data_IF_034430597848
#
_entry.id   IF_034430597848
#
_cell.length_a   1.000
_cell.length_b   1.000
_cell.length_c   1.000
_cell.angle_alpha   90.00
_cell.angle_beta   90.00
_cell.angle_gamma   90.00
#
_symmetry.space_group_name_H-M   'P 1'
#
loop_
_entity.id
_entity.type
_entity.pdbx_description
1 polymer ?
#
# COMPACT_ATOMS: atom_id res chain seq x y z
N UNK A 1 -83.68 0.91 25.77
CA UNK A 1 -83.15 2.01 25.71
C UNK A 1 -81.69 1.44 26.47
N UNK A 2 -80.65 2.47 25.33
CA UNK A 2 -79.30 2.23 25.26
C UNK A 2 -78.82 0.70 25.15
N UNK A 3 -78.24 0.81 23.43
CA UNK A 3 -77.21 0.24 22.94
C UNK A 3 -75.83 0.81 23.50
N UNK A 4 -75.19 0.19 23.69
CA UNK A 4 -73.61 0.34 24.21
C UNK A 4 -72.92 -0.03 22.74
N UNK A 5 -72.11 0.97 22.30
CA UNK A 5 -70.84 0.87 20.94
C UNK A 5 -70.02 0.32 21.70
N UNK A 6 -69.67 -0.41 20.51
CA UNK A 6 -67.94 -1.42 21.25
C UNK A 6 -67.05 -0.61 20.37
N UNK A 7 -66.17 0.15 20.77
CA UNK A 7 -64.64 0.71 19.56
C UNK A 7 -63.59 -0.10 19.95
N UNK A 8 -63.15 -0.95 18.82
CA UNK A 8 -62.14 -1.91 18.71
C UNK A 8 -60.67 -0.61 19.00
N UNK A 9 -59.86 -0.79 19.84
CA UNK A 9 -58.52 0.08 19.97
C UNK A 9 -58.08 -0.75 19.18
N UNK A 10 -57.46 -0.20 17.44
CA UNK A 10 -56.20 -0.76 17.05
C UNK A 10 -55.19 -0.56 17.72
N UNK A 11 -54.62 -1.72 18.27
CA UNK A 11 -52.96 -1.65 18.62
C UNK A 11 -52.16 -1.41 17.33
N UNK A 12 -51.67 -0.44 17.42
CA UNK A 12 -50.50 -0.19 16.19
C UNK A 12 -49.27 -0.52 16.68
N UNK A 13 -48.63 -1.88 16.92
CA UNK A 13 -47.72 -2.40 17.18
C UNK A 13 -46.32 -1.23 16.28
N UNK A 14 -45.86 -0.33 16.86
CA UNK A 14 -44.96 0.16 16.15
C UNK A 14 -43.61 -0.68 16.03
N UNK A 15 -43.44 -1.14 15.13
CA UNK A 15 -42.07 -2.00 14.61
C UNK A 15 -41.10 -0.72 14.71
N UNK A 16 -40.99 -0.89 15.56
CA UNK A 16 -39.33 0.07 15.33
C UNK A 16 -38.49 -0.71 14.61
N UNK A 17 -38.38 -0.82 13.36
CA UNK A 17 -36.92 -1.16 12.58
C UNK A 17 -35.99 -0.76 13.01
N UNK A 18 -35.40 -1.15 13.79
CA UNK A 18 -33.84 -1.46 14.34
C UNK A 18 -33.37 -1.65 12.68
N UNK A 19 -33.02 -0.51 11.62
CA UNK A 19 -31.94 -0.38 10.80
C UNK A 19 -30.79 -0.37 11.83
N UNK A 20 -30.12 -1.98 11.93
CA UNK A 20 -28.91 -1.85 12.16
C UNK A 20 -28.39 -1.50 10.81
N UNK A 21 -27.31 -0.27 10.50
CA UNK A 21 -26.70 -0.20 9.87
C UNK A 21 -25.57 -1.18 9.39
N UNK A 22 -25.99 -2.06 8.41
CA UNK A 22 -25.56 -3.30 7.94
C UNK A 22 -24.41 -2.38 7.32
N UNK A 23 -23.22 -2.23 7.68
CA UNK A 23 -21.75 -1.66 7.34
C UNK A 23 -21.37 -2.02 6.04
N UNK A 24 -22.20 -2.26 4.81
CA UNK A 24 -22.15 -2.32 3.49
C UNK A 24 -21.18 -2.07 2.76
N UNK A 25 -20.41 -2.84 1.35
CA UNK A 25 -19.15 -2.46 1.02
C UNK A 25 -19.40 -1.18 0.74
N UNK A 26 -20.38 -0.71 0.16
CA UNK A 26 -20.87 0.59 -0.61
C UNK A 26 -20.40 2.06 0.33
N UNK A 27 -20.95 1.91 1.51
CA UNK A 27 -20.55 2.48 2.62
C UNK A 27 -19.18 2.91 2.83
N UNK A 28 -18.17 2.13 2.71
CA UNK A 28 -16.90 2.14 2.82
C UNK A 28 -15.93 2.87 1.46
N UNK A 29 -16.72 2.70 0.23
CA UNK A 29 -15.84 3.36 -1.03
C UNK A 29 -15.90 4.95 -0.80
N UNK A 30 -14.83 5.17 -1.03
CA UNK A 30 -14.25 6.86 -1.13
C UNK A 30 -13.75 6.72 -2.68
N UNK A 31 -13.34 5.86 -3.50
CA UNK A 31 -13.38 5.99 -4.59
C UNK A 31 -13.23 5.25 -5.58
N UNK A 32 -13.45 5.06 -6.83
CA UNK A 32 -14.08 3.74 -7.80
C UNK A 32 -13.29 4.30 -9.15
N UNK A 33 -12.36 3.56 -9.64
CA UNK A 33 -11.91 3.20 -11.08
C UNK A 33 -12.42 2.18 -11.82
N UNK A 34 -13.03 2.46 -13.38
CA UNK A 34 -12.90 1.44 -13.84
C UNK A 34 -12.07 1.16 -14.99
N UNK A 35 -11.31 2.60 -15.26
CA UNK A 35 -10.22 2.42 -16.19
C UNK A 35 -10.23 3.90 -15.53
N UNK A 36 -8.27 3.92 -15.68
CA UNK A 36 -7.78 5.15 -14.92
C UNK A 36 -7.46 6.28 -16.03
N UNK A 37 -8.26 7.35 -15.67
CA UNK A 37 -8.01 8.33 -16.52
C UNK A 37 -7.33 9.50 -15.82
N UNK A 38 -6.55 10.93 -16.42
CA UNK A 38 -5.99 11.79 -15.68
C UNK A 38 -6.76 13.13 -15.90
N UNK A 39 -6.41 14.03 -15.07
CA UNK A 39 -6.66 15.54 -15.15
C UNK A 39 -5.76 16.08 -16.15
N UNK A 40 -6.38 15.94 -17.60
CA UNK A 40 -5.52 16.46 -18.84
C UNK A 40 -5.62 17.86 -18.89
N UNK A 41 -4.40 18.54 -19.68
CA UNK A 41 -4.82 20.52 -19.83
C UNK A 41 -6.37 20.47 -20.50
N UNK A 42 -6.31 19.71 -21.42
CA UNK A 42 -7.54 19.88 -22.29
C UNK A 42 -7.80 18.46 -23.50
N UNK A 43 -8.95 17.99 -23.87
CA UNK A 43 -9.55 16.81 -24.79
C UNK A 43 -8.34 16.84 -25.75
N UNK A 44 -8.12 17.96 -26.22
CA UNK A 44 -6.96 17.78 -27.35
C UNK A 44 -5.53 16.68 -26.95
N UNK A 45 -4.90 17.22 -25.98
CA UNK A 45 -3.48 16.16 -25.36
C UNK A 45 -3.87 15.06 -25.00
N UNK A 46 -4.88 14.99 -24.19
CA UNK A 46 -5.76 13.45 -23.99
C UNK A 46 -5.95 12.49 -25.19
N UNK A 47 -6.45 13.01 -26.40
CA UNK A 47 -6.56 12.47 -27.82
C UNK A 47 -5.13 12.10 -28.19
N UNK A 48 -4.52 13.28 -28.59
CA UNK A 48 -2.81 13.12 -29.14
C UNK A 48 -2.50 12.09 -28.07
N UNK A 49 -2.40 11.91 -26.53
CA UNK A 49 -1.56 10.94 -25.81
C UNK A 49 -2.37 9.68 -25.88
N UNK A 50 -3.89 9.83 -26.37
CA UNK A 50 -4.18 8.04 -27.11
C UNK A 50 -3.48 7.62 -27.96
N UNK A 51 -3.56 8.89 -29.12
CA UNK A 51 -3.03 8.20 -30.70
C UNK A 51 -1.62 7.98 -30.53
N UNK A 52 -1.06 8.70 -29.99
CA UNK A 52 0.57 8.29 -29.97
C UNK A 52 0.47 6.80 -29.16
N UNK A 53 0.02 6.80 -28.29
CA UNK A 53 -0.05 5.76 -27.29
C UNK A 53 0.76 5.61 -25.94
N UNK A 54 1.37 7.07 -25.68
CA UNK A 54 1.55 7.75 -24.44
C UNK A 54 0.43 7.46 -23.24
N UNK A 55 -0.52 7.56 -23.88
CA UNK A 55 -1.85 6.93 -22.41
C UNK A 55 -2.47 5.89 -23.74
N UNK A 56 -2.42 4.41 -22.46
CA UNK A 56 -2.81 3.36 -23.10
C UNK A 56 -3.82 2.98 -22.03
N UNK A 57 -5.51 3.79 -22.21
CA UNK A 57 -5.83 3.42 -20.55
C UNK A 57 -6.29 2.11 -20.22
N UNK A 58 -6.08 0.76 -20.44
CA UNK A 58 -5.85 -0.57 -20.40
C UNK A 58 -5.04 -0.86 -19.70
N UNK A 59 -3.68 -0.38 -19.27
CA UNK A 59 -2.43 -0.70 -19.65
C UNK A 59 -2.23 0.26 -17.63
N UNK A 60 -3.15 0.96 -17.60
CA UNK A 60 -2.76 2.02 -16.46
C UNK A 60 -4.09 1.19 -14.93
N UNK A 61 -3.49 1.04 -14.02
CA UNK A 61 -3.70 0.55 -12.50
C UNK A 61 -3.22 1.14 -11.27
N UNK A 62 -3.87 1.27 -10.71
CA UNK A 62 -3.35 1.96 -9.22
C UNK A 62 -2.74 0.52 -8.17
N UNK A 63 -1.50 0.84 -7.60
CA UNK A 63 -0.87 -0.19 -6.84
C UNK A 63 -0.77 0.35 -5.58
N UNK A 64 -0.06 1.69 -5.62
CA UNK A 64 0.09 2.24 -4.45
C UNK A 64 -0.94 3.34 -3.58
N UNK A 65 -1.04 3.36 -2.27
CA UNK A 65 -1.67 4.65 -2.00
C UNK A 65 -0.72 5.46 -0.77
N UNK A 66 -1.34 6.40 0.00
CA UNK A 66 -1.12 7.30 0.96
C UNK A 66 -1.88 8.26 1.18
N UNK A 67 -2.27 8.72 2.46
CA UNK A 67 -3.67 9.70 2.91
C UNK A 67 -2.84 10.83 3.52
N UNK A 68 -2.83 12.33 3.37
CA UNK A 68 -2.60 12.92 4.10
C UNK A 68 -3.34 14.17 4.13
N UNK A 69 -3.99 14.79 4.92
CA UNK A 69 -4.65 15.99 5.55
C UNK A 69 -6.02 15.79 4.20
N UNK A 70 -6.58 14.67 4.42
CA UNK A 70 -7.60 14.26 3.60
C UNK A 70 -7.72 13.95 1.81
N UNK A 71 -6.00 14.39 1.61
CA UNK A 71 -5.82 13.70 0.54
C UNK A 71 -5.49 12.39 -0.18
N UNK A 72 -5.70 11.77 -0.95
CA UNK A 72 -5.44 10.71 -1.46
C UNK A 72 -4.69 10.65 -2.75
N UNK A 73 -3.40 10.39 -2.22
CA UNK A 73 -2.04 10.12 -2.97
C UNK A 73 -2.15 8.85 -3.46
N UNK A 74 -2.14 8.39 -4.97
CA UNK A 74 -1.56 7.13 -5.63
C UNK A 74 -0.36 7.03 -6.39
N UNK A 75 -0.36 5.66 -6.83
CA UNK A 75 0.73 5.44 -7.66
C UNK A 75 0.23 4.75 -8.63
N UNK A 76 0.76 5.24 -10.06
CA UNK A 76 0.21 4.30 -11.04
C UNK A 76 1.50 3.62 -11.54
N UNK A 77 2.52 2.21 -11.35
CA UNK A 77 3.57 1.87 -11.54
C UNK A 77 3.54 2.07 -12.72
N UNK A 78 4.68 2.38 -13.72
CA UNK A 78 4.96 1.91 -15.63
C UNK A 78 5.11 0.24 -15.39
N UNK A 79 4.43 -0.32 -15.41
CA UNK A 79 4.43 -2.34 -15.14
C UNK A 79 4.48 -2.34 -16.93
N UNK A 80 3.71 -1.41 -17.30
CA UNK A 80 3.25 -1.43 -18.80
C UNK A 80 3.31 -0.50 -19.51
N UNK A 81 3.60 0.35 -20.78
CA UNK A 81 3.50 1.06 -21.91
C UNK A 81 2.21 1.94 -21.82
N UNK A 82 2.16 3.12 -21.63
CA UNK A 82 1.13 3.84 -21.94
C UNK A 82 0.77 4.81 -21.03
N UNK A 83 1.29 4.52 -19.28
CA UNK A 83 1.34 5.07 -18.81
C UNK A 83 1.75 6.63 -17.98
N UNK A 84 0.72 7.94 -18.43
CA UNK A 84 1.66 9.38 -18.31
C UNK A 84 2.15 9.59 -16.59
N UNK A 85 1.54 9.50 -15.74
CA UNK A 85 2.26 9.85 -15.12
C UNK A 85 1.75 8.71 -13.85
N UNK A 86 3.05 8.69 -13.36
CA UNK A 86 3.23 7.34 -12.03
C UNK A 86 3.05 7.68 -10.47
N UNK A 87 3.09 9.04 -10.36
CA UNK A 87 3.08 9.30 -8.82
C UNK A 87 1.61 10.76 -9.27
N UNK A 88 0.26 10.56 -8.08
CA UNK A 88 -0.88 11.15 -8.62
C UNK A 88 -1.74 11.51 -7.23
N UNK A 89 -2.00 12.50 -7.05
CA UNK A 89 -3.18 12.80 -6.40
C UNK A 89 -4.81 12.65 -7.19
N UNK A 90 -5.81 11.95 -6.52
CA UNK A 90 -7.15 11.66 -6.58
C UNK A 90 -7.80 13.18 -6.38
N UNK A 91 -8.50 13.33 -7.84
CA UNK A 91 -9.45 14.47 -7.82
C UNK A 91 -10.77 14.26 -7.77
N UNK A 92 -11.64 14.90 -7.69
CA UNK A 92 -13.02 14.74 -8.38
C UNK A 92 -13.26 15.87 -9.42
N UNK A 93 -13.49 15.32 -10.87
CA UNK A 93 -14.07 16.40 -11.30
C UNK A 93 -15.62 15.67 -11.94
N UNK A 94 -16.78 16.59 -12.18
CA UNK A 94 -17.70 16.41 -12.75
C UNK A 94 -18.70 14.87 -11.72
N UNK A 95 -18.22 14.75 -10.57
CA UNK A 95 -18.58 13.19 -9.63
C UNK A 95 -17.64 12.25 -9.92
N UNK A 96 -16.99 12.22 -11.31
CA UNK A 96 -15.75 11.23 -11.10
C UNK A 96 -14.28 11.68 -10.79
N UNK A 97 -14.02 10.13 -10.12
CA UNK A 97 -12.49 10.22 -9.34
C UNK A 97 -11.47 9.91 -10.39
N UNK A 98 -10.79 11.42 -11.05
CA UNK A 98 -9.50 11.18 -11.78
C UNK A 98 -8.30 11.04 -11.18
N UNK A 99 -7.15 10.92 -11.88
CA UNK A 99 -5.52 11.13 -11.60
C UNK A 99 -5.06 13.02 -11.86
N UNK A 100 -4.76 13.68 -11.02
CA UNK A 100 -3.87 14.67 -11.10
C UNK A 100 -2.21 13.76 -11.13
N UNK A 101 -1.64 14.38 -12.00
CA UNK A 101 0.16 14.23 -11.80
C UNK A 101 0.31 15.16 -10.72
N UNK A 102 1.54 14.29 -9.79
CA UNK A 102 1.90 14.93 -9.11
C UNK A 102 3.63 15.17 -8.61
N UNK A 103 3.84 15.93 -8.19
CA UNK A 103 3.61 17.75 -8.19
C UNK A 103 2.95 17.92 -9.16
N UNK A 104 2.97 17.59 -10.73
CA UNK A 104 2.98 18.40 -11.97
C UNK A 104 3.29 17.74 -13.10
N UNK A 105 2.64 17.52 -14.49
CA UNK A 105 2.98 16.90 -15.22
C UNK A 105 5.10 16.81 -15.19
N UNK A 106 5.15 17.81 -15.64
CA UNK A 106 7.05 17.71 -15.99
C UNK A 106 7.41 16.73 -15.09
N UNK A 107 7.28 16.52 -13.74
CA UNK A 107 7.93 15.67 -12.93
C UNK A 107 7.61 14.55 -13.29
N UNK A 108 6.74 14.43 -14.40
CA UNK A 108 6.48 12.71 -14.87
C UNK A 108 7.06 12.35 -15.94
N UNK A 109 7.83 12.88 -16.59
CA UNK A 109 8.63 12.57 -17.73
C UNK A 109 9.32 11.90 -17.88
N UNK A 110 8.91 10.58 -18.57
CA UNK A 110 9.47 9.26 -19.35
C UNK A 110 11.28 9.89 -19.78
N UNK A 111 12.35 9.02 -19.38
CA UNK A 111 13.84 8.84 -19.59
C UNK A 111 14.13 10.70 -19.01
N UNK A 112 13.52 11.63 -18.24
CA UNK A 112 14.07 12.11 -18.05
C UNK A 112 14.66 11.83 -16.15
N UNK A 113 15.66 11.71 -15.63
CA UNK A 113 15.87 10.97 -14.60
C UNK A 113 15.95 12.05 -13.55
N UNK A 114 15.63 13.51 -13.53
CA UNK A 114 15.16 14.50 -12.89
C UNK A 114 13.59 13.78 -12.55
N UNK A 115 13.03 13.82 -13.17
CA UNK A 115 11.36 13.04 -13.24
C UNK A 115 11.71 12.24 -12.55
N UNK A 116 10.26 11.56 -12.53
CA UNK A 116 9.71 9.92 -11.74
C UNK A 116 9.36 8.87 -12.78
N UNK A 117 10.14 7.83 -12.93
CA UNK A 117 9.72 7.02 -13.85
C UNK A 117 9.36 5.72 -13.61
N UNK A 118 9.18 5.35 -12.34
CA UNK A 118 8.06 4.02 -11.83
C UNK A 118 8.47 4.68 -10.29
N UNK A 119 7.06 4.44 -9.96
CA UNK A 119 7.16 4.69 -8.60
C UNK A 119 5.81 3.99 -7.85
N UNK A 120 6.07 2.87 -7.29
CA UNK A 120 5.79 1.77 -6.47
C UNK A 120 4.48 2.26 -5.58
N UNK A 121 5.31 2.52 -4.57
CA UNK A 121 4.66 2.95 -3.24
C UNK A 121 5.34 4.40 -2.61
N UNK A 122 4.59 4.85 -1.81
CA UNK A 122 4.93 6.40 -1.07
C UNK A 122 5.14 5.55 0.47
N UNK A 123 5.47 6.48 1.29
CA UNK A 123 5.25 6.50 2.74
C UNK A 123 5.04 8.61 2.88
N UNK A 124 3.95 8.73 3.66
CA UNK A 124 4.04 10.10 4.08
C UNK A 124 4.38 9.92 5.22
N UNK A 125 4.87 10.99 5.98
CA UNK A 125 4.88 11.36 7.13
C UNK A 125 3.81 12.71 7.49
N UNK A 126 2.96 12.02 8.59
CA UNK A 126 1.73 12.68 8.80
C UNK A 126 2.01 14.27 9.89
N UNK A 127 3.33 13.91 10.35
CA UNK A 127 3.77 15.23 11.31
C UNK A 127 4.68 16.35 10.60
N UNK A 128 5.34 15.77 9.40
CA UNK A 128 5.66 16.99 8.30
C UNK A 128 5.31 17.11 7.16
N UNK A 129 4.32 16.39 6.56
CA UNK A 129 3.83 16.52 5.44
C UNK A 129 5.24 15.61 4.04
N UNK A 130 6.32 15.46 4.55
CA UNK A 130 6.87 14.82 3.70
C UNK A 130 6.72 13.60 3.37
N UNK A 131 6.84 13.24 1.78
CA UNK A 131 6.70 12.13 0.96
C UNK A 131 7.81 11.70 1.05
N UNK A 132 7.82 10.10 0.90
CA UNK A 132 8.76 9.60 0.79
C UNK A 132 8.36 9.02 -0.59
N UNK A 133 9.22 8.94 -1.52
CA UNK A 133 8.81 8.35 -2.91
C UNK A 133 9.83 7.26 -3.28
N UNK A 134 9.47 6.09 -3.38
CA UNK A 134 10.36 5.52 -4.27
C UNK A 134 10.35 4.60 -5.68
N UNK A 135 11.43 5.33 -6.33
CA UNK A 135 11.33 4.90 -7.72
C UNK A 135 12.45 4.24 -8.29
N UNK A 136 11.75 2.93 -9.16
CA UNK A 136 12.31 1.85 -9.33
C UNK A 136 13.54 2.13 -10.55
N UNK A 137 13.18 3.27 -11.03
CA UNK A 137 13.87 4.13 -12.78
C UNK A 137 13.99 3.00 -13.79
N UNK A 138 13.65 1.69 -13.98
CA UNK A 138 12.98 1.04 -14.60
C UNK A 138 11.36 0.86 -15.09
N UNK A 139 11.18 0.43 -16.42
CA UNK A 139 9.73 0.35 -16.55
C UNK A 139 9.64 -0.62 -17.55
N UNK A 140 8.18 -0.76 -17.97
CA UNK A 140 7.68 -1.72 -18.85
C UNK A 140 8.38 -3.77 -18.20
N UNK A 141 8.20 -4.33 -16.95
CA UNK A 141 9.00 -5.12 -16.94
C UNK A 141 7.61 -6.47 -16.41
N UNK A 142 6.22 -5.89 -16.51
CA UNK A 142 4.86 -6.88 -17.30
C UNK A 142 4.15 -6.50 -18.30
N UNK A 143 5.50 -6.10 -19.76
CA UNK A 143 4.92 -5.82 -20.34
C UNK A 143 4.35 -7.20 -20.62
N UNK A 144 2.60 -7.51 -21.27
CA UNK A 144 2.55 -8.35 -22.22
C UNK A 144 2.16 -8.77 -23.93
N UNK A 145 2.77 -7.50 -24.69
CA UNK A 145 2.60 -7.29 -25.40
C UNK A 145 4.42 -7.13 -26.13
N UNK A 146 4.83 -7.82 -25.42
CA UNK A 146 6.40 -8.12 -25.85
C UNK A 146 7.48 -7.02 -25.84
N UNK A 147 6.90 -5.39 -25.38
CA UNK A 147 7.10 -4.13 -25.00
C UNK A 147 8.19 -4.57 -24.14
N UNK A 148 10.05 -4.09 -24.60
CA UNK A 148 10.85 -4.56 -23.97
C UNK A 148 10.91 -3.41 -22.37
N UNK A 149 11.51 -4.15 -21.42
CA UNK A 149 11.96 -3.34 -20.01
C UNK A 149 12.97 -2.40 -20.45
N UNK A 150 12.60 -1.56 -19.69
CA UNK A 150 13.77 -0.05 -20.58
C UNK A 150 14.36 0.00 -18.78
N UNK A 151 15.57 0.50 -18.67
CA UNK A 151 16.61 0.73 -17.33
C UNK A 151 16.52 2.29 -17.68
N UNK A 152 15.91 3.10 -18.02
CA UNK A 152 15.97 4.30 -18.17
C UNK A 152 16.78 5.88 -17.05
N UNK A 153 16.89 5.09 -16.29
CA UNK A 153 17.83 5.97 -14.60
C UNK A 153 17.89 5.03 -14.17
N UNK A 154 18.60 5.28 -12.97
CA UNK A 154 19.01 5.08 -11.43
C UNK A 154 18.26 4.59 -10.39
N UNK A 155 17.38 3.51 -9.82
CA UNK A 155 16.64 3.41 -8.97
C UNK A 155 17.35 4.77 -7.86
N UNK A 156 16.27 5.64 -7.04
CA UNK A 156 16.09 6.47 -6.41
C UNK A 156 15.00 6.41 -5.30
N UNK A 157 15.17 7.31 -4.36
CA UNK A 157 13.96 7.79 -3.46
C UNK A 157 14.26 9.36 -3.37
N UNK A 158 13.42 9.94 -3.42
CA UNK A 158 12.64 10.98 -3.22
C UNK A 158 12.32 11.30 -2.01
N UNK A 159 12.62 12.63 -1.23
CA UNK A 159 11.60 13.63 -0.50
C UNK A 159 11.28 14.73 -0.55
N UNK A 160 9.79 14.60 -0.65
CA UNK A 160 8.86 16.01 -1.56
C UNK A 160 8.04 16.48 -0.41
N UNK A 161 7.98 17.86 -0.05
CA UNK A 161 7.74 18.55 0.98
C UNK A 161 6.49 18.82 0.76
N UNK A 162 5.32 18.66 1.01
CA UNK A 162 3.80 18.67 -0.02
C UNK A 162 3.38 19.98 0.87
N UNK A 163 3.24 20.29 1.71
CA UNK A 163 3.32 21.61 2.03
C UNK A 163 3.37 22.87 1.84
N UNK A 164 5.07 22.46 1.45
CA UNK A 164 5.65 23.77 0.66
C UNK A 164 5.96 23.40 -0.84
N UNK A 165 5.72 22.46 -1.39
CA UNK A 165 5.91 21.77 -2.73
C UNK A 165 7.56 22.25 -3.05
N UNK A 166 8.54 21.69 -2.28
CA UNK A 166 9.49 21.76 -2.52
C UNK A 166 10.22 19.97 -2.50
N UNK A 167 11.05 20.08 -3.04
CA UNK A 167 12.30 18.91 -3.06
C UNK A 167 13.18 18.93 -1.97
N UNK A 168 12.99 18.08 -1.02
CA UNK A 168 13.94 18.19 0.33
C UNK A 168 14.96 17.44 0.16
N UNK A 169 15.28 15.86 -0.11
CA UNK A 169 15.91 15.04 -0.93
C UNK A 169 15.94 13.98 -1.77
N UNK A 170 17.12 14.28 -2.74
CA UNK A 170 17.23 13.02 -3.95
C UNK A 170 18.88 11.99 -3.46
N UNK A 171 18.22 10.71 -3.47
CA UNK A 171 19.13 9.44 -3.50
C UNK A 171 19.15 8.70 -4.06
N UNK A 172 19.85 8.92 -5.47
CA UNK A 172 20.05 7.86 -6.10
C UNK A 172 21.08 6.15 -5.60
N UNK A 173 20.09 5.76 -5.01
CA UNK A 173 20.54 3.73 -4.68
C UNK A 173 21.95 3.73 -5.96
N UNK A 174 23.32 3.42 -5.22
CA UNK A 174 24.05 2.81 -5.43
C UNK A 174 23.75 1.46 -6.51
N UNK A 175 24.45 0.89 -7.76
CA UNK A 175 24.16 -0.18 -8.43
C UNK A 175 23.69 -1.13 -7.27
N UNK A 176 25.01 -1.47 -6.66
CA UNK A 176 25.19 -2.51 -5.47
C UNK A 176 24.05 -2.88 -4.78
N UNK A 177 23.41 -1.70 -4.15
CA UNK A 177 22.47 -1.37 -3.15
C UNK A 177 21.05 -1.74 -4.01
N UNK A 178 21.05 -1.14 -5.14
CA UNK A 178 19.58 -1.20 -5.81
C UNK A 178 20.14 -1.58 -7.41
N UNK A 179 20.22 -2.58 -7.89
CA UNK A 179 20.55 -2.95 -9.22
C UNK A 179 19.25 -1.89 -10.81
N UNK A 180 19.72 -1.12 -11.22
CA UNK A 180 19.34 -1.13 -12.11
C UNK A 180 18.44 -1.97 -13.25
N UNK A 181 19.32 -2.68 -13.15
CA UNK A 181 18.96 -4.22 -14.02
C UNK A 181 18.26 -5.26 -13.66
N UNK A 182 17.96 -5.05 -12.01
CA UNK A 182 17.15 -5.98 -11.60
C UNK A 182 16.08 -5.62 -10.83
N UNK A 183 16.30 -4.82 -9.58
CA UNK A 183 15.40 -4.18 -8.68
C UNK A 183 14.07 -4.26 -8.87
N UNK A 184 13.17 -3.94 -8.06
CA UNK A 184 12.10 -3.80 -7.75
C UNK A 184 11.80 -3.15 -6.43
N UNK A 185 11.92 -2.42 -6.41
CA UNK A 185 11.42 -1.21 -5.07
C UNK A 185 9.85 -1.49 -4.66
N UNK A 186 9.40 -2.31 -4.38
CA UNK A 186 8.27 -2.79 -3.85
C UNK A 186 6.90 -1.72 -2.50
N UNK A 187 7.60 -1.64 -0.97
CA UNK A 187 7.19 -0.93 -0.30
C UNK A 187 8.02 -0.05 1.05
N UNK A 188 7.60 0.78 1.51
CA UNK A 188 8.15 1.91 2.43
C UNK A 188 7.76 1.76 3.56
N UNK A 189 8.50 1.86 4.71
CA UNK A 189 8.07 1.78 5.61
C UNK A 189 9.21 3.18 6.43
N UNK A 190 8.60 3.98 7.03
CA UNK A 190 10.20 5.31 7.58
C UNK A 190 9.94 5.44 9.04
N UNK A 191 11.32 5.56 9.69
CA UNK A 191 11.66 6.00 10.97
C UNK A 191 12.35 6.96 11.37
N UNK A 192 11.74 7.60 12.59
CA UNK A 192 12.23 8.59 13.71
C UNK A 192 13.40 8.15 13.86
N UNK A 193 14.34 8.93 14.14
CA UNK A 193 15.46 9.21 14.91
C UNK A 193 15.80 10.50 15.53
N UNK A 194 15.37 11.15 16.65
CA UNK A 194 15.11 12.66 17.06
C UNK A 194 13.81 13.17 16.48
N UNK A 195 14.35 14.43 16.58
CA UNK A 195 12.74 15.21 15.63
C UNK A 195 12.12 15.28 14.47
N UNK A 196 13.49 14.16 13.59
CA UNK A 196 12.58 14.05 12.07
C UNK A 196 12.25 12.67 12.14
N UNK A 197 12.15 12.34 10.78
CA UNK A 197 12.34 10.68 9.77
C UNK A 197 13.79 10.78 9.77
N UNK A 198 14.15 9.59 9.75
CA UNK A 198 15.67 9.46 9.40
C UNK A 198 16.00 8.17 8.13
N UNK A 199 15.35 7.34 8.78
CA UNK A 199 15.36 6.25 8.06
C UNK A 199 14.31 5.60 7.09
N UNK A 200 14.74 5.12 5.93
CA UNK A 200 13.85 4.59 5.02
C UNK A 200 14.02 3.03 4.47
N UNK A 201 13.18 2.26 5.32
CA UNK A 201 13.00 0.54 4.68
C UNK A 201 12.39 0.24 4.16
N UNK A 202 12.75 -0.35 2.71
CA UNK A 202 12.34 -0.54 1.75
C UNK A 202 12.17 -1.86 1.15
N UNK A 203 11.14 -3.16 0.85
CA UNK A 203 11.55 -3.97 0.20
C UNK A 203 11.82 -4.19 -0.98
N UNK A 204 12.48 -4.67 -1.81
CA UNK A 204 13.12 -5.45 -3.09
C UNK A 204 12.98 -6.27 -3.31
N UNK A 205 11.64 -6.77 -3.70
CA UNK A 205 10.52 -7.92 -4.27
C UNK A 205 11.45 -8.98 -5.14
N UNK A 206 12.20 -8.15 -6.33
CA UNK A 206 12.88 -9.11 -7.66
C UNK A 206 14.22 -9.87 -6.86
N UNK A 207 14.85 -8.81 -6.03
CA UNK A 207 16.02 -8.82 -5.79
C UNK A 207 16.05 -9.62 -4.51
N UNK A 208 15.34 -9.74 -3.70
CA UNK A 208 14.82 -10.80 -2.71
C UNK A 208 15.37 -9.84 -1.17
N UNK A 209 15.85 -8.77 -0.83
CA UNK A 209 16.30 -7.70 0.12
C UNK A 209 15.35 -7.07 0.67
N UNK A 210 16.45 -6.37 1.33
CA UNK A 210 15.77 -5.29 2.71
C UNK A 210 16.62 -4.22 2.36
N UNK A 211 16.26 -3.13 1.92
CA UNK A 211 17.16 -1.56 1.52
C UNK A 211 16.93 -0.74 2.32
N UNK A 212 18.13 -0.56 3.48
CA UNK A 212 18.25 0.57 4.42
C UNK A 212 18.06 1.90 3.97
N UNK A 213 17.66 3.35 3.65
CA UNK A 213 18.40 5.12 3.45
C UNK A 213 18.62 5.55 4.63
N UNK A 214 19.53 5.63 4.98
CA UNK A 214 19.88 7.22 5.93
C UNK A 214 20.06 8.74 5.36
N UNK A 215 18.80 9.02 5.65
CA UNK A 215 18.46 10.63 4.75
C UNK A 215 19.83 11.25 5.65
N UNK A 216 20.13 11.52 6.78
CA UNK A 216 20.82 12.37 7.34
C UNK A 216 22.24 12.13 6.83
N UNK A 217 22.76 10.77 6.38
CA UNK A 217 23.97 10.31 6.08
C UNK A 217 23.97 10.57 4.35
N UNK A 218 23.04 10.45 3.88
CA UNK A 218 22.44 10.53 2.62
C UNK A 218 23.24 8.79 2.02
N UNK A 219 23.34 7.88 3.02
CA UNK A 219 24.15 6.52 2.24
C UNK A 219 22.88 5.40 2.36
N UNK A 220 23.00 4.36 1.41
CA UNK A 220 21.87 3.16 1.73
C UNK A 220 23.02 2.08 1.39
N UNK A 221 22.65 0.94 2.38
CA UNK A 221 22.72 -0.58 2.73
C UNK A 221 21.54 -1.51 2.20
N UNK A 222 21.71 -2.35 2.42
CA UNK A 222 20.81 -3.81 2.00
C UNK A 222 20.90 -4.85 3.16
N UNK A 223 20.32 -5.62 3.40
CA UNK A 223 20.35 -6.65 3.56
C UNK A 223 19.51 -8.30 2.96
N UNK A 224 19.91 -9.32 2.99
CA UNK A 224 19.61 -10.78 2.08
C UNK A 224 19.25 -11.61 3.44
N UNK A 225 18.18 -12.23 3.44
CA UNK A 225 17.97 -13.81 4.34
C UNK A 225 17.01 -14.97 3.38
N UNK A 226 18.09 -15.50 3.20
CA UNK A 226 17.23 -16.87 2.17
C UNK A 226 15.70 -17.33 2.84
N UNK A 227 16.09 -17.79 3.75
CA UNK A 227 14.77 -18.38 4.69
C UNK A 227 13.89 -17.62 5.33
N UNK A 228 14.47 -15.86 4.87
CA UNK A 228 12.83 -14.75 4.88
C UNK A 228 12.67 -14.08 3.92
N UNK A 229 13.30 -13.85 3.02
CA UNK A 229 13.30 -13.18 1.78
C UNK A 229 12.84 -13.79 0.45
N UNK A 230 13.55 -15.10 0.43
CA UNK A 230 12.90 -16.16 -1.07
C UNK A 230 11.60 -16.61 -0.71
N UNK A 231 10.54 -16.19 -2.04
CA UNK A 231 9.70 -17.70 -1.75
C UNK A 231 9.68 -18.83 -1.09
N UNK A 232 8.28 -18.87 -0.07
CA UNK A 232 8.02 -19.95 0.81
C UNK A 232 7.76 -21.45 -0.20
N UNK A 233 8.54 -22.35 -0.66
CA UNK A 233 8.32 -23.51 -1.63
C UNK A 233 7.12 -23.95 -1.56
N UNK A 234 6.30 -24.03 -2.44
CA UNK A 234 5.27 -24.30 -2.61
C UNK A 234 4.04 -23.68 -2.61
N UNK A 235 3.67 -22.51 -2.17
CA UNK A 235 3.10 -21.44 -1.73
C UNK A 235 3.12 -20.47 -2.81
N UNK A 236 3.56 -20.75 -3.96
CA UNK A 236 3.49 -19.85 -4.85
C UNK A 236 1.79 -19.58 -5.91
N UNK A 237 0.80 -20.11 -5.21
CA UNK A 237 -0.38 -20.27 -6.01
C UNK A 237 -1.00 -19.24 -4.66
N UNK A 238 -1.78 -17.88 -5.17
CA UNK A 238 -2.68 -17.11 -4.94
C UNK A 238 -4.22 -17.36 -5.94
N UNK A 239 -5.40 -18.06 -4.68
CA UNK A 239 -6.40 -18.17 -5.81
C UNK A 239 -7.43 -16.94 -4.97
N UNK A 240 -7.90 -16.43 -6.00
CA UNK A 240 -9.12 -15.21 -6.09
C UNK A 240 -10.23 -15.06 -7.11
N UNK A 241 -11.07 -15.25 -6.09
CA UNK A 241 -12.30 -15.98 -6.95
C UNK A 241 -12.49 -16.38 -7.72
N UNK A 242 -11.82 -17.64 -7.34
CA UNK A 242 -12.01 -18.77 -8.45
C UNK A 242 -10.58 -18.95 -9.53
N UNK A 243 -9.65 -17.70 -9.27
CA UNK A 243 -8.42 -17.45 -10.45
C UNK A 243 -7.67 -17.41 -9.80
N UNK A 244 -6.39 -18.82 -10.27
CA UNK A 244 -4.86 -18.62 -9.72
C UNK A 244 -3.92 -17.91 -10.27
N UNK A 245 -3.03 -16.73 -9.62
CA UNK A 245 -2.12 -16.57 -9.65
C UNK A 245 -1.30 -17.14 -9.31
N UNK A 246 -0.42 -17.52 -10.35
CA UNK A 246 1.05 -17.91 -9.86
C UNK A 246 2.24 -17.30 -9.60
N UNK A 247 2.52 -16.86 -8.82
CA UNK A 247 3.31 -15.85 -8.00
C UNK A 247 5.11 -16.47 -7.70
N UNK A 248 5.70 -16.23 -7.65
CA UNK A 248 7.39 -16.23 -7.19
C UNK A 248 8.15 -14.97 -6.62
N UNK A 249 7.06 -14.40 -5.60
CA UNK A 249 7.80 -12.91 -5.63
C UNK A 249 7.98 -13.12 -3.59
N UNK A 250 9.04 -12.27 -3.73
CA UNK A 250 10.13 -12.83 -2.20
C UNK A 250 9.38 -11.93 -0.74
N UNK A 251 10.42 -10.81 -0.61
CA UNK A 251 9.47 -10.30 0.88
C UNK A 251 9.06 -8.49 0.14
N UNK A 252 7.89 -8.69 0.70
CA UNK A 252 6.99 -7.79 -0.57
C UNK A 252 6.18 -6.98 0.59
N UNK A 253 5.19 -7.42 1.56
CA UNK A 253 4.55 -6.08 3.00
C UNK A 253 5.66 -5.54 3.69
N UNK A 254 5.81 -4.72 4.20
CA UNK A 254 6.81 -4.55 5.58
C UNK A 254 6.01 -3.58 6.38
N UNK A 255 6.09 -3.47 7.69
CA UNK A 255 5.35 -2.65 8.79
C UNK A 255 6.29 -2.35 9.89
N UNK A 256 6.23 -0.83 10.36
CA UNK A 256 7.40 -0.60 11.28
C UNK A 256 6.26 -0.19 12.49
N UNK A 257 6.74 -0.99 13.69
CA UNK A 257 5.83 -0.92 15.00
C UNK A 257 6.25 0.44 15.43
N UNK A 258 5.20 0.85 16.50
CA UNK A 258 5.10 2.25 16.85
C UNK A 258 5.65 2.39 17.60
N UNK A 259 6.40 1.79 18.30
CA UNK A 259 7.81 2.32 18.94
C UNK A 259 9.27 2.41 17.80
N UNK A 260 8.87 2.13 16.74
CA UNK A 260 10.23 1.44 15.68
C UNK A 260 11.08 1.19 16.39
N UNK A 261 10.90 0.33 17.07
CA UNK A 261 12.23 -1.08 17.23
C UNK A 261 12.23 -2.11 16.70
N UNK A 262 10.61 -2.50 15.65
CA UNK A 262 11.04 -3.63 14.91
C UNK A 262 10.47 -3.79 13.97
N UNK A 263 11.10 -4.17 12.72
CA UNK A 263 9.87 -3.77 11.55
C UNK A 263 9.87 -5.48 11.15
N UNK A 264 8.45 -5.60 10.82
CA UNK A 264 7.82 -6.88 10.54
C UNK A 264 8.14 -7.08 8.68
N UNK A 265 7.95 -8.01 8.07
CA UNK A 265 7.97 -8.04 7.11
C UNK A 265 7.13 -9.92 6.39
N UNK A 266 7.49 -9.92 5.54
CA UNK A 266 6.79 -11.23 5.06
C UNK A 266 6.87 -11.20 3.44
N UNK A 267 7.05 -12.81 3.17
CA UNK A 267 6.64 -13.47 1.15
C UNK A 267 5.78 -12.85 1.22
N UNK A 268 5.35 -12.66 -0.34
CA UNK A 268 4.07 -12.57 -1.29
C UNK A 268 3.71 -13.98 -1.27
N UNK A 269 4.76 -14.82 -2.04
CA UNK A 269 4.65 -16.13 -2.39
C UNK A 269 4.95 -17.10 -0.40
N UNK A 270 4.40 -16.89 -0.20
CA UNK A 270 4.53 -17.50 1.06
C UNK A 270 3.22 -17.02 2.87
N UNK A 271 3.46 -17.85 3.89
CA UNK A 271 2.60 -17.45 4.94
C UNK A 271 3.76 -16.97 6.19
N UNK A 272 4.65 -16.90 6.18
CA UNK A 272 5.40 -16.44 7.29
C UNK A 272 5.54 -14.72 7.45
N UNK A 273 5.29 -14.39 8.61
CA UNK A 273 6.02 -12.59 9.25
C UNK A 273 7.02 -13.23 9.99
N UNK A 274 7.80 -12.49 9.54
CA UNK A 274 9.47 -12.03 10.28
C UNK A 274 9.03 -10.87 10.91
N UNK A 275 10.10 -10.60 12.13
CA UNK A 275 10.39 -9.51 12.92
C UNK A 275 12.22 -9.41 12.75
N UNK A 276 12.26 -8.26 12.45
CA UNK A 276 13.92 -8.04 12.76
C UNK A 276 13.85 -6.32 13.47
N UNK A 277 15.04 -6.15 14.95
CA UNK A 277 15.41 -5.10 15.29
C UNK A 277 15.64 -4.01 14.45
N UNK A 278 15.19 -2.75 14.31
CA UNK A 278 15.70 -1.23 13.93
C UNK A 278 17.01 -1.04 14.17
N UNK A 279 17.57 -1.68 15.11
CA UNK A 279 18.92 -1.25 15.59
C UNK A 279 20.00 -2.13 14.91
N UNK A 280 19.50 -3.43 14.33
CA UNK A 280 20.49 -4.21 13.75
C UNK A 280 20.68 -3.84 12.02
N UNK A 281 19.32 -3.29 11.76
CA UNK A 281 19.78 -3.23 10.03
C UNK A 281 19.53 -1.43 9.56
N UNK A 282 20.11 -0.31 10.93
CA UNK A 282 20.52 0.59 10.62
C UNK A 282 21.84 1.29 10.63
N UNK A 283 22.69 -0.49 10.86
CA UNK A 283 24.10 -0.56 11.13
C UNK A 283 24.94 -2.01 10.57
N UNK A 284 25.38 -1.36 9.08
CA UNK A 284 25.84 -2.22 8.21
C UNK A 284 26.74 -3.45 9.16
N UNK A 285 26.63 -4.31 8.70
CA UNK A 285 26.93 -5.51 9.39
C UNK A 285 26.36 -6.94 9.62
N UNK A 286 27.33 -8.18 10.16
CA UNK A 286 26.90 -9.48 9.92
C UNK A 286 25.97 -10.02 10.74
N UNK A 287 25.40 -9.34 11.49
CA UNK A 287 24.74 -9.98 12.86
C UNK A 287 23.16 -9.97 12.18
N UNK A 288 22.65 -9.58 10.85
CA UNK A 288 21.62 -9.61 10.73
C UNK A 288 20.76 -11.10 10.67
N UNK A 289 21.18 -11.82 10.53
CA UNK A 289 20.91 -13.22 10.48
C UNK A 289 20.27 -13.59 11.69
N UNK A 290 20.83 -13.29 12.45
CA UNK A 290 21.00 -14.24 14.12
C UNK A 290 19.66 -13.44 14.61
N UNK A 291 19.42 -11.89 14.10
CA UNK A 291 17.79 -11.59 15.02
C UNK A 291 16.83 -11.23 13.84
N UNK A 292 17.03 -12.12 12.87
CA UNK A 292 15.59 -12.62 11.93
C UNK A 292 15.10 -13.55 13.26
N UNK A 293 13.92 -13.29 13.09
CA UNK A 293 12.83 -14.02 14.10
C UNK A 293 11.52 -14.43 13.34
N UNK A 294 11.16 -15.58 12.74
CA UNK A 294 9.55 -15.46 12.58
C UNK A 294 9.01 -15.46 13.75
N UNK A 295 7.43 -14.75 13.69
CA UNK A 295 6.56 -14.46 14.81
C UNK A 295 5.53 -15.32 14.75
N UNK A 296 4.98 -16.00 13.46
CA UNK A 296 3.64 -16.77 12.75
C UNK A 296 4.00 -16.65 11.68
N UNK A 297 2.27 -17.34 11.53
CA UNK A 297 1.79 -17.76 10.14
C UNK A 297 0.70 -16.66 9.76
N UNK A 298 0.41 -16.13 8.22
CA UNK A 298 -0.96 -15.61 8.14
C UNK A 298 -1.87 -16.79 7.91
N UNK A 299 -3.15 -15.98 7.74
CA UNK A 299 -4.13 -17.59 7.34
C UNK A 299 -4.13 -17.41 5.53
N UNK A 300 -3.68 -16.48 5.09
CA UNK A 300 -3.61 -16.04 3.55
C UNK A 300 -2.80 -15.49 2.95
N UNK A 301 -2.03 -15.74 2.29
CA UNK A 301 -1.29 -14.74 1.62
C UNK A 301 -1.50 -13.11 1.73
N UNK A 302 -0.23 -12.70 1.46
CA UNK A 302 -0.66 -10.57 2.02
C UNK A 302 0.25 -10.10 0.92
N UNK A 303 0.40 -9.04 0.00
CA UNK A 303 0.78 -8.31 -0.08
C UNK A 303 1.47 -7.12 0.16
N UNK A 304 0.33 -6.30 1.30
CA UNK A 304 0.89 -5.28 2.03
C UNK A 304 0.61 -5.17 3.51
N UNK A 305 1.23 -4.68 4.19
CA UNK A 305 0.78 -4.54 5.65
C UNK A 305 1.01 -3.06 6.00
N UNK A 306 0.26 -2.61 7.60
CA UNK A 306 0.71 -1.43 8.22
C UNK A 306 0.56 -1.95 9.70
N UNK A 307 1.47 -1.17 10.01
CA UNK A 307 1.15 -0.97 11.93
C UNK A 307 0.50 -0.12 12.35
N UNK A 308 -0.41 -0.22 13.60
CA UNK A 308 -1.17 0.80 14.55
C UNK A 308 -0.09 1.26 15.51
N UNK A 309 -0.49 2.34 16.16
CA UNK A 309 -0.40 2.68 17.05
C UNK A 309 -0.55 2.19 18.61
N UNK A 310 -1.55 1.40 18.49
CA UNK A 310 -2.10 0.72 19.80
C UNK A 310 -1.27 -0.93 19.69
N UNK A 311 -0.66 -0.92 18.67
CA UNK A 311 0.21 -2.20 18.49
C UNK A 311 -0.35 -3.29 17.82
N UNK A 312 -1.30 -3.20 16.84
CA UNK A 312 -1.53 -4.19 15.72
C UNK A 312 -1.14 -3.93 14.73
N UNK A 313 -0.53 -5.23 13.96
CA UNK A 313 -0.63 -5.56 12.36
C UNK A 313 -1.49 -5.63 11.63
N UNK A 314 -1.97 -5.06 10.68
CA UNK A 314 -2.96 -5.34 9.73
C UNK A 314 -2.73 -5.92 8.48
N UNK A 315 -3.15 -6.67 7.56
CA UNK A 315 -2.35 -6.82 5.98
C UNK A 315 -3.72 -8.18 5.65
N UNK A 316 -3.26 -7.50 4.33
CA UNK A 316 -4.32 -8.22 3.40
C UNK A 316 -4.37 -9.64 3.21
N UNK A 317 -5.88 -10.61 3.04
CA UNK A 317 -5.83 -11.76 2.95
C UNK A 317 -6.56 -12.04 1.92
N UNK A 318 -5.35 -11.98 0.68
CA UNK A 318 -5.56 -12.09 -1.09
C UNK A 318 -6.55 -13.55 -1.28
N UNK A 319 -6.24 -14.50 -0.49
CA UNK A 319 -7.33 -16.15 -0.70
C UNK A 319 -8.25 -15.80 -0.57
N UNK A 320 -8.80 -15.01 0.60
CA UNK A 320 -9.77 -15.11 1.63
C UNK A 320 -10.76 -13.78 1.37
N UNK A 321 -10.24 -12.95 0.32
CA UNK A 321 -11.21 -11.64 0.29
C UNK A 321 -11.56 -11.07 1.49
N UNK A 322 -10.26 -10.51 2.51
CA UNK A 322 -10.40 -10.01 3.81
C UNK A 322 -8.98 -9.28 3.94
N UNK A 323 -9.26 -8.57 5.25
CA UNK A 323 -8.14 -8.05 5.91
C UNK A 323 -8.33 -8.53 7.34
N UNK A 324 -6.92 -8.94 7.43
CA UNK A 324 -6.84 -9.64 9.44
C UNK A 324 -6.13 -8.63 9.72
N UNK A 325 -6.42 -8.88 11.23
CA UNK A 325 -5.42 -7.96 12.10
C UNK A 325 -4.93 -8.84 13.23
N UNK A 326 -3.71 -8.69 13.57
CA UNK A 326 -3.12 -9.17 14.35
C UNK A 326 -2.79 -8.26 15.71
N UNK A 327 -3.65 -8.18 17.14
CA UNK A 327 -3.54 -7.66 17.94
C UNK A 327 -1.66 -8.27 19.29
N UNK A 328 -0.83 -7.43 18.70
CA UNK A 328 0.35 -8.05 19.17
C UNK A 328 0.45 -7.59 20.60
N UNK A 329 -0.23 -6.54 21.77
CA UNK A 329 -0.38 -6.41 22.42
C UNK A 329 -0.97 -7.18 23.20
N UNK A 330 -2.18 -7.68 22.89
CA UNK A 330 -2.86 -8.58 23.51
C UNK A 330 -2.45 -10.27 23.89
N UNK A 331 -1.65 -10.47 22.59
CA UNK A 331 -0.71 -11.33 22.24
C UNK A 331 0.61 -11.82 23.36
N UNK A 332 0.97 -10.61 23.44
CA UNK A 332 2.26 -10.21 24.27
C UNK A 332 2.02 -10.71 25.84
N UNK A 333 0.87 -9.74 25.93
CA UNK A 333 -0.14 -9.77 27.63
C UNK A 333 -0.23 -11.51 27.79
N UNK A 334 -1.01 -11.86 27.10
CA UNK A 334 -1.37 -13.30 27.32
C UNK A 334 -0.01 -13.95 27.69
N UNK A 335 1.14 -14.26 26.62
CA UNK A 335 1.67 -14.93 26.76
C UNK A 335 3.14 -14.33 27.65
N UNK A 336 2.73 -13.42 28.36
CA UNK A 336 3.76 -12.90 29.74
C UNK A 336 5.07 -12.62 29.23
N UNK A 337 5.40 -12.25 28.10
CA UNK A 337 6.50 -12.15 26.95
C UNK A 337 6.45 -10.39 26.98
N UNK A 338 7.73 -10.32 26.03
CA UNK A 338 8.10 -8.80 25.33
C UNK A 338 7.86 -8.96 24.07
N UNK A 339 7.87 -7.75 23.09
CA UNK A 339 7.52 -7.38 22.03
C UNK A 339 8.95 -8.07 21.15
N UNK A 340 9.85 -8.03 21.76
CA UNK A 340 10.46 -9.19 21.04
C UNK A 340 10.95 -10.60 21.33
N UNK A 341 9.73 -11.24 21.70
CA UNK A 341 9.80 -12.69 22.07
C UNK A 341 8.48 -13.31 21.48
N UNK A 342 7.26 -11.85 21.29
CA UNK A 342 5.84 -12.32 20.92
C UNK A 342 5.90 -13.44 20.12
N UNK A 343 4.57 -14.27 20.00
CA UNK A 343 4.62 -15.03 18.80
C UNK A 343 2.57 -14.86 18.54
N UNK A 344 2.99 -14.71 17.33
CA UNK A 344 1.37 -14.10 16.78
C UNK A 344 0.39 -15.81 16.65
N UNK A 345 -0.78 -15.18 17.72
CA UNK A 345 -1.83 -16.05 18.10
C UNK A 345 -2.87 -15.84 18.19
N UNK A 346 -3.24 -14.49 18.16
CA UNK A 346 -4.78 -14.08 18.08
C UNK A 346 -5.22 -12.91 16.67
N UNK A 347 -4.52 -13.82 15.45
CA UNK A 347 -5.02 -12.91 14.41
C UNK A 347 -6.71 -13.19 14.03
N UNK A 348 -7.18 -11.91 13.55
CA UNK A 348 -8.91 -11.66 13.85
C UNK A 348 -9.44 -11.45 12.18
N UNK A 349 -10.07 -11.64 12.11
CA UNK A 349 -10.82 -10.71 10.52
C UNK A 349 -10.87 -9.14 11.00
N UNK A 350 -10.35 -8.45 10.31
CA UNK A 350 -10.72 -7.06 10.36
C UNK A 350 -12.06 -6.91 9.96
N UNK A 351 -12.08 -7.46 8.60
CA UNK A 351 -13.21 -6.96 7.69
C UNK A 351 -13.24 -8.25 6.30
N UNK A 352 -14.40 -8.93 6.50
CA UNK A 352 -14.52 -9.23 5.43
C UNK A 352 -15.61 -9.13 4.05
N UNK A 353 -15.45 -9.16 2.86
CA UNK A 353 -16.53 -9.01 1.60
C UNK A 353 -16.28 -9.78 0.66
N UNK A 354 -16.75 -11.24 0.30
CA UNK A 354 -16.44 -11.86 -0.61
C UNK A 354 -16.62 -10.27 -2.17
N UNK A 355 -17.64 -9.88 -2.29
CA UNK A 355 -18.50 -8.62 -3.37
C UNK A 355 -17.28 -7.51 -3.83
N UNK A 356 -16.38 -7.41 -2.77
CA UNK A 356 -15.46 -6.45 -3.37
C UNK A 356 -14.16 -5.93 -2.09
N UNK A 357 -13.42 -6.79 -1.41
CA UNK A 357 -12.54 -7.13 -0.60
C UNK A 357 -11.45 -8.40 -1.59
N UNK A 358 -11.45 -8.08 -2.94
CA UNK A 358 -10.66 -9.33 -3.64
C UNK A 358 -9.53 -9.53 -3.38
N UNK A 359 -8.75 -8.18 -3.71
CA UNK A 359 -7.51 -7.68 -3.67
C UNK A 359 -6.81 -6.70 -2.94
N UNK A 360 -6.82 -6.99 -1.64
CA UNK A 360 -6.53 -5.83 -0.77
C UNK A 360 -4.35 -5.73 -1.08
N UNK A 361 -4.37 -4.27 -1.62
CA UNK A 361 -2.85 -4.33 -1.68
C UNK A 361 -1.98 -3.85 -0.83
N UNK A 362 -2.70 -2.50 -0.65
CA UNK A 362 -1.51 -1.70 0.11
C UNK A 362 -2.64 -0.92 1.56
N UNK A 363 -2.30 -0.73 2.57
CA UNK A 363 -2.93 -0.41 3.54
C UNK A 363 -2.56 0.75 4.36
N UNK A 364 -3.27 1.73 5.02
CA UNK A 364 -2.63 3.24 5.61
C UNK A 364 -3.57 3.65 6.53
N UNK A 365 -2.90 4.15 7.50
CA UNK A 365 -3.68 4.66 8.53
C UNK A 365 -4.08 6.30 7.82
N UNK A 366 -5.01 7.29 8.46
CA UNK A 366 -4.56 8.94 8.52
C UNK A 366 -4.86 8.80 10.31
N UNK A 367 -4.83 10.46 10.11
CA UNK A 367 -5.09 10.89 11.83
C UNK A 367 -6.35 10.75 12.41
N UNK A 368 -7.25 9.93 11.37
CA UNK A 368 -8.79 10.28 11.99
C UNK A 368 -9.33 8.84 12.52
N UNK A 369 -8.15 8.18 12.66
CA UNK A 369 -8.04 6.59 13.23
C UNK A 369 -9.03 5.69 11.97
N UNK A 370 -8.59 5.83 10.94
CA UNK A 370 -9.45 5.01 9.91
C UNK A 370 -7.96 4.97 9.46
N UNK A 371 -8.68 3.11 8.58
CA UNK A 371 -7.71 2.49 7.76
C UNK A 371 -8.10 3.11 6.34
N UNK A 372 -7.24 2.82 5.60
CA UNK A 372 -7.65 2.97 3.90
C UNK A 372 -6.74 2.37 3.53
N UNK A 373 -7.53 1.33 2.50
CA UNK A 373 -7.15 0.11 1.52
C UNK A 373 -7.09 0.41 0.54
N UNK A 374 -6.37 0.22 -0.81
CA UNK A 374 -7.14 0.15 -2.02
C UNK A 374 -7.38 -1.50 -2.17
N UNK A 375 -8.67 -2.03 -3.00
CA UNK A 375 -8.81 -3.14 -3.77
C UNK A 375 -9.11 -2.98 -5.17
N UNK A 376 -8.05 -3.92 -5.41
CA UNK A 376 -8.19 -3.86 -6.77
C UNK A 376 -7.77 -5.44 -7.44
N UNK A 377 -8.08 -5.65 -9.05
CA UNK A 377 -8.79 -6.79 -9.41
C UNK A 377 -6.88 -7.43 -10.17
N UNK A 378 -5.81 -6.98 -9.27
CA UNK A 378 -4.49 -7.36 -10.01
C UNK A 378 -4.20 -8.79 -10.64
N UNK A 379 -4.76 -10.06 -10.10
CA UNK A 379 -4.91 -10.97 -10.57
C UNK A 379 -5.25 -10.60 -12.23
N UNK A 380 -6.60 -10.33 -12.53
CA UNK A 380 -6.82 -10.45 -13.60
C UNK A 380 -6.30 -9.59 -14.26
N UNK A 381 -5.63 -8.48 -13.69
CA UNK A 381 -4.61 -7.10 -15.02
C UNK A 381 -3.37 -8.38 -15.39
N UNK A 382 -2.91 -9.00 -14.40
CA UNK A 382 -1.45 -9.80 -14.85
C UNK A 382 -2.08 -10.66 -15.51
N UNK A 383 -3.32 -11.51 -15.63
CA UNK A 383 -3.56 -12.80 -16.10
C UNK A 383 -3.85 -12.13 -17.62
N UNK A 384 -4.18 -10.68 -17.91
CA UNK A 384 -4.63 -9.94 -18.85
C UNK A 384 -6.14 -10.53 -19.15
N UNK A 385 -6.95 -10.70 -18.15
CA UNK A 385 -8.69 -11.10 -18.47
C UNK A 385 -9.44 -9.86 -17.58
N UNK A 386 -8.80 -9.05 -17.34
CA UNK A 386 -9.24 -8.12 -16.32
C UNK A 386 -9.94 -7.37 -17.73
N UNK A 387 -11.68 -6.56 -16.88
CA UNK A 387 -12.62 -6.01 -17.76
C UNK A 387 -12.59 -4.15 -17.62
N UNK A 388 -12.10 -3.92 -18.56
CA UNK A 388 -12.05 -2.50 -18.85
C UNK A 388 -13.32 -1.63 -19.32
N UNK A 389 -14.56 -2.30 -19.47
CA UNK A 389 -15.58 -1.81 -20.42
C UNK A 389 -16.54 -1.30 -19.28
N UNK A 390 -16.88 -1.40 -17.98
CA UNK A 390 -16.99 -1.77 -16.67
C UNK A 390 -18.37 -2.72 -16.53
N UNK A 391 -18.80 -3.25 -17.61
CA UNK A 391 -19.38 -4.55 -17.45
C UNK A 391 -19.36 -5.62 -16.17
N UNK A 392 -18.13 -5.65 -15.70
CA UNK A 392 -17.96 -6.25 -14.29
C UNK A 392 -17.72 -5.73 -12.89
N UNK A 393 -18.06 -3.91 -13.28
CA UNK A 393 -18.08 -2.97 -12.44
C UNK A 393 -16.82 -2.57 -12.05
N UNK A 394 -16.23 -1.70 -11.10
CA UNK A 394 -14.70 -1.50 -11.18
C UNK A 394 -13.87 -1.80 -10.69
N UNK A 395 -12.87 -1.67 -11.55
CA UNK A 395 -11.34 -2.34 -11.21
C UNK A 395 -10.92 -1.57 -10.44
N UNK A 396 -10.71 -0.89 -9.81
CA UNK A 396 -10.38 -0.12 -8.20
C UNK A 396 -11.12 0.53 -7.51
N UNK A 397 -10.92 0.08 -6.10
CA UNK A 397 -11.49 1.01 -5.08
C UNK A 397 -10.66 1.39 -4.56
N UNK A 398 -10.81 2.43 -3.78
CA UNK A 398 -10.04 3.06 -2.59
C UNK A 398 -11.18 3.29 -1.79
N UNK A 399 -10.84 2.59 -0.58
CA UNK A 399 -11.72 2.09 0.60
C UNK A 399 -11.44 2.97 2.04
N UNK A 400 -12.18 2.75 2.87
CA UNK A 400 -12.11 3.86 4.02
C UNK A 400 -12.90 2.56 5.13
N UNK A 401 -12.37 2.82 6.29
CA UNK A 401 -12.81 1.78 7.46
C UNK A 401 -12.59 2.56 8.93
N UNK A 402 -12.98 2.47 9.68
CA UNK A 402 -12.95 2.66 11.00
C UNK A 402 -12.15 1.58 11.98
N UNK A 403 -10.91 1.61 12.38
CA UNK A 403 -10.25 1.30 12.97
C UNK A 403 -10.47 1.21 14.32
N UNK A 404 -10.41 2.24 14.43
CA UNK A 404 -10.11 2.80 15.79
C UNK A 404 -8.87 3.21 16.57
N UNK A 405 -8.05 3.05 15.43
CA UNK A 405 -6.33 3.76 15.73
C UNK A 405 -5.97 4.27 14.97
N UNK A 406 -4.89 5.22 15.16
CA UNK A 406 -3.73 5.69 13.99
C UNK A 406 -3.01 5.28 13.76
N UNK A 407 -1.88 4.91 12.54
CA UNK A 407 -0.77 4.35 12.01
C UNK A 407 0.22 4.87 13.20
N UNK A 408 1.56 4.19 12.95
CA UNK A 408 2.60 4.12 13.65
C UNK A 408 3.31 5.52 13.71
N UNK A 409 3.10 6.16 12.99
CA UNK A 409 3.36 7.62 12.95
C UNK A 409 3.04 8.55 13.51
N UNK A 410 1.77 7.90 13.71
CA UNK A 410 0.94 9.25 14.47
C UNK A 410 1.20 9.86 15.35
N UNK A 411 1.34 11.61 16.21
CA UNK A 411 1.36 12.27 17.09
C UNK A 411 2.88 11.84 17.99
N UNK A 412 3.60 11.94 17.86
CA UNK A 412 4.93 11.88 17.85
C UNK A 412 5.45 13.07 18.53
N UNK A 413 5.23 14.29 20.00
CA UNK A 413 5.01 15.16 20.38
C UNK A 413 5.62 16.04 19.64
N UNK A 414 4.22 16.89 19.95
CA UNK A 414 3.95 18.82 19.19
C UNK A 414 5.76 19.63 18.36
N UNK A 415 5.32 19.48 17.35
CA UNK A 415 6.85 20.03 16.93
C UNK A 415 6.46 21.60 16.93
N UNK A 416 7.87 22.15 17.43
CA UNK A 416 7.89 23.82 16.70
C UNK A 416 7.84 24.10 15.37
N UNK A 417 7.13 24.35 15.05
CA UNK A 417 7.56 25.37 13.59
C UNK A 417 8.68 25.76 13.51
N UNK A 418 9.67 25.86 12.69
CA UNK A 418 10.85 26.65 12.75
C UNK A 418 10.68 27.44 11.63
#
# INVERSE_FOLDING_TARGET
MALFVFSLFLIVHLSFAYYANRDTCDSRIEHTFTVIDYDWPNDTAREMAIRNESYIPNNNIISGMNVYNDAVYVTVPRWRRGVPSTLNKIVIKDGISILQPYPNWESQRVGDCHALQFVQSIAIDPNTGWMWIIDTGRINFFAIDGTPTENLCPAKIIIYDIDNNIEITRHEFPDNVANRKRTFLNDIVIQYRGQRARYAYITDDFDTRLIVFDRKKNTSHFYSHPESMLPESGNGNITILGETLAVSDGINGIALSSDMKFIYYGQLSGFSIYQIPTKVVRKPGKDFDRFVRKVGTKPAHAAGMVYSKNHSLYFGGLDDNAVYKWDVEKDRRKQRTTFRKVQMKTVQTFLKDDSCINFVDILNFDQNDNLWFSVNKLHKFFLGTMDFSGNSGPNVLIMRAKAGTTGYLDRRRRYKPY
#
